data_IF_496030696890
#
_entry.id   IF_496030696890
#
_cell.length_a   1.000
_cell.length_b   1.000
_cell.length_c   1.000
_cell.angle_alpha   90.00
_cell.angle_beta   90.00
_cell.angle_gamma   90.00
#
_symmetry.space_group_name_H-M   'P 1'
#
loop_
_entity.id
_entity.type
_entity.pdbx_description
1 polymer ?
#
# COMPACT_ATOMS: atom_id res chain seq x y z
N UNK A 1 0.88 14.95 -11.27
CA UNK A 1 2.15 14.49 -10.57
C UNK A 1 2.36 13.50 -10.63
N UNK A 2 2.46 12.21 -10.89
CA UNK A 2 3.41 10.98 -11.24
C UNK A 2 3.75 11.41 -12.72
N UNK A 3 3.13 11.32 -13.67
CA UNK A 3 3.44 11.66 -15.10
C UNK A 3 4.59 11.61 -15.59
N UNK A 4 5.19 12.92 -14.50
CA UNK A 4 6.46 13.63 -14.70
C UNK A 4 7.49 12.67 -14.63
N UNK A 5 7.60 11.47 -14.19
CA UNK A 5 8.30 10.41 -13.12
C UNK A 5 8.88 9.63 -14.44
N UNK A 6 7.96 9.31 -15.39
CA UNK A 6 7.79 8.57 -16.89
C UNK A 6 9.15 8.53 -17.42
N UNK A 7 10.71 7.85 -17.49
CA UNK A 7 11.12 7.58 -18.43
C UNK A 7 10.42 6.37 -19.14
N UNK A 8 9.81 7.25 -20.67
CA UNK A 8 9.65 6.17 -21.89
C UNK A 8 10.96 5.29 -21.99
N UNK A 9 10.98 3.70 -22.46
CA UNK A 9 12.00 2.97 -23.18
C UNK A 9 12.34 3.75 -24.54
N UNK A 10 13.28 4.91 -24.66
CA UNK A 10 13.61 5.80 -25.67
C UNK A 10 13.47 4.69 -27.03
N UNK A 11 13.66 3.68 -26.94
CA UNK A 11 14.36 2.30 -28.13
C UNK A 11 13.65 1.50 -27.85
N UNK A 12 12.21 1.17 -27.18
CA UNK A 12 11.21 -0.23 -27.24
C UNK A 12 12.06 -1.02 -26.39
N UNK A 13 13.18 -1.27 -26.37
CA UNK A 13 13.63 -2.51 -25.87
C UNK A 13 13.69 -2.69 -24.38
N UNK A 14 13.23 -3.65 -24.12
CA UNK A 14 13.15 -3.99 -22.48
C UNK A 14 12.08 -4.19 -21.91
N UNK A 15 11.61 -4.34 -20.63
CA UNK A 15 10.28 -5.00 -19.92
C UNK A 15 9.90 -3.15 -19.86
N UNK A 16 8.38 -3.10 -20.06
CA UNK A 16 7.97 -1.87 -19.90
C UNK A 16 7.64 -1.87 -18.07
N UNK A 17 7.91 -0.21 -18.08
CA UNK A 17 8.23 0.23 -16.78
C UNK A 17 6.41 -0.44 -15.93
N UNK A 18 6.73 -0.26 -14.76
CA UNK A 18 4.86 -0.35 -14.09
C UNK A 18 4.40 0.82 -14.01
N UNK A 19 3.15 0.44 -14.01
CA UNK A 19 2.19 1.94 -14.15
C UNK A 19 2.13 2.35 -12.56
N UNK A 20 2.36 3.16 -12.72
CA UNK A 20 2.40 4.51 -11.19
C UNK A 20 1.73 4.01 -10.61
N UNK A 21 0.39 4.09 -10.32
CA UNK A 21 -0.88 3.25 -9.78
C UNK A 21 -0.94 2.46 -9.36
N UNK A 22 0.03 1.43 -9.87
CA UNK A 22 0.19 -0.11 -9.40
C UNK A 22 1.32 0.06 -8.10
N UNK A 23 2.24 0.53 -8.61
CA UNK A 23 3.62 1.06 -7.83
C UNK A 23 3.17 2.01 -5.92
N UNK A 24 2.03 2.83 -6.37
CA UNK A 24 1.80 3.33 -5.29
C UNK A 24 0.84 2.89 -4.38
N UNK A 25 0.26 2.08 -5.33
CA UNK A 25 -0.71 1.40 -4.34
C UNK A 25 -0.06 0.08 -3.67
N UNK A 26 1.37 -0.40 -4.16
CA UNK A 26 2.12 -1.38 -3.06
C UNK A 26 2.83 -0.63 -2.34
N UNK A 27 3.23 0.64 -2.04
CA UNK A 27 3.83 1.15 -0.88
C UNK A 27 2.28 1.86 0.02
N UNK A 28 1.91 1.48 -0.46
CA UNK A 28 0.17 1.70 0.17
C UNK A 28 0.18 0.45 1.36
N UNK A 29 0.15 -0.44 0.42
CA UNK A 29 0.10 -1.58 1.03
C UNK A 29 1.34 -2.11 1.91
N UNK A 30 2.43 -1.85 1.93
CA UNK A 30 3.31 -1.45 2.71
C UNK A 30 3.49 -1.14 3.44
N UNK A 31 2.86 0.52 3.77
CA UNK A 31 2.74 1.17 4.93
C UNK A 31 1.69 0.10 5.55
N UNK A 32 0.18 -0.12 5.19
CA UNK A 32 -0.24 -0.42 6.24
C UNK A 32 -0.31 -2.14 6.63
N UNK A 33 0.73 -2.78 6.21
CA UNK A 33 1.19 -4.09 6.64
C UNK A 33 2.41 -4.05 7.35
N UNK A 34 3.36 -2.48 7.34
CA UNK A 34 4.45 -2.80 7.93
C UNK A 34 5.71 -3.49 7.58
N UNK A 35 5.63 -3.68 6.26
CA UNK A 35 6.73 -4.50 6.11
C UNK A 35 7.65 -4.20 4.77
N UNK A 36 8.95 -4.95 5.01
CA UNK A 36 10.18 -4.68 4.01
C UNK A 36 9.72 -4.71 2.75
N UNK A 37 10.31 -4.08 1.78
CA UNK A 37 10.84 -4.15 0.44
C UNK A 37 10.43 -5.62 0.10
N UNK A 38 11.42 -6.67 0.75
CA UNK A 38 11.74 -8.35 0.48
C UNK A 38 10.43 -8.83 0.74
N UNK A 39 10.15 -8.59 2.10
CA UNK A 39 8.50 -9.23 2.65
C UNK A 39 7.68 -9.22 1.74
N UNK A 40 7.32 -7.44 0.75
CA UNK A 40 6.66 -7.43 -0.05
C UNK A 40 6.34 -7.96 -1.00
N UNK A 41 7.50 -8.03 -1.94
CA UNK A 41 7.40 -9.37 -2.84
C UNK A 41 7.09 -10.78 -2.56
N UNK A 42 7.67 -10.99 -1.70
CA UNK A 42 7.04 -12.16 -1.26
C UNK A 42 5.22 -11.94 -1.22
N UNK A 43 4.93 -11.18 -0.59
CA UNK A 43 3.20 -11.43 0.09
C UNK A 43 2.45 -10.69 -1.08
N UNK A 44 3.21 -10.42 -2.34
CA UNK A 44 2.37 -9.68 -3.73
C UNK A 44 2.18 -11.45 -4.03
N UNK A 45 3.06 -12.09 -4.10
CA UNK A 45 3.30 -13.30 -5.18
C UNK A 45 2.17 -14.52 -4.55
N UNK A 46 2.03 -14.20 -2.74
CA UNK A 46 1.07 -15.35 -2.39
C UNK A 46 -0.39 -14.94 -1.94
N UNK A 47 -0.41 -13.86 -1.80
CA UNK A 47 -2.01 -13.05 -1.22
C UNK A 47 -2.80 -12.54 -2.34
N UNK A 48 -3.73 -13.28 -2.40
CA UNK A 48 -4.75 -13.19 -2.98
C UNK A 48 -5.45 -11.93 -3.04
N UNK A 49 -5.50 -11.33 -1.33
CA UNK A 49 -6.26 -9.97 -1.26
C UNK A 49 -5.58 -8.36 -1.59
N UNK A 50 -4.11 -8.87 -2.28
CA UNK A 50 -3.21 -7.99 -2.61
C UNK A 50 -3.58 -7.60 -3.92
N UNK A 51 -3.47 -9.13 -4.47
CA UNK A 51 -3.48 -9.20 -6.01
C UNK A 51 -5.18 -8.32 -6.08
N UNK A 52 -5.95 -8.97 -6.11
CA UNK A 52 -7.05 -7.79 -6.14
C UNK A 52 -7.30 -6.76 -5.52
N UNK A 53 -6.78 -6.14 -4.80
CA UNK A 53 -6.14 -4.72 -4.45
C UNK A 53 -5.86 -3.74 -5.47
N UNK A 54 -4.51 -4.63 -6.31
CA UNK A 54 -3.74 -4.39 -7.32
C UNK A 54 -4.51 -3.97 -8.24
N UNK A 55 -5.35 -4.88 -8.62
CA UNK A 55 -5.79 -5.09 -9.71
C UNK A 55 -5.35 -5.84 -10.66
N UNK A 56 -4.44 -6.92 -10.36
CA UNK A 56 -3.94 -7.80 -11.14
C UNK A 56 -5.16 -9.30 -10.94
N UNK A 57 -5.24 -9.76 -12.01
CA UNK A 57 -6.18 -10.77 -12.42
C UNK A 57 -5.99 -12.05 -12.11
N UNK A 58 -4.56 -12.24 -12.85
CA UNK A 58 -3.94 -13.28 -12.52
C UNK A 58 -2.90 -13.68 -12.17
N UNK A 59 -2.71 -14.99 -11.33
CA UNK A 59 -1.34 -15.33 -10.85
C UNK A 59 0.09 -15.31 -11.82
N UNK A 60 -0.44 -15.30 -13.09
CA UNK A 60 0.57 -15.35 -14.01
C UNK A 60 0.64 -13.49 -14.03
N UNK A 61 0.63 -12.72 -13.21
CA UNK A 61 0.53 -11.27 -13.33
C UNK A 61 1.82 -11.25 -12.97
N UNK A 62 3.01 -10.39 -13.47
CA UNK A 62 4.44 -9.98 -12.47
C UNK A 62 4.53 -8.97 -11.95
N UNK A 63 4.74 -9.18 -10.78
CA UNK A 63 4.47 -8.29 -9.11
C UNK A 63 5.80 -7.63 -9.39
N UNK A 64 6.19 -6.69 -8.87
CA UNK A 64 7.20 -5.53 -9.12
C UNK A 64 8.31 -6.28 -7.77
N UNK A 65 9.42 -6.57 -8.01
CA UNK A 65 10.04 -7.21 -7.08
C UNK A 65 10.77 -6.25 -6.07
N UNK A 66 11.59 -6.51 -4.78
CA UNK A 66 11.90 -5.55 -4.06
C UNK A 66 13.03 -4.47 -4.64
N UNK A 67 13.77 -4.67 -5.95
CA UNK A 67 14.35 -3.67 -6.09
C UNK A 67 13.67 -2.77 -6.99
N UNK A 68 12.47 -3.27 -7.63
CA UNK A 68 11.49 -1.94 -8.42
C UNK A 68 10.93 -1.17 -7.54
N UNK A 69 10.30 -1.88 -6.41
CA UNK A 69 10.06 -1.27 -5.09
C UNK A 69 10.98 0.10 -4.76
N UNK A 70 11.90 -0.23 -4.46
CA UNK A 70 13.25 0.68 -3.72
C UNK A 70 13.40 1.37 -5.02
N UNK A 71 14.04 1.56 -6.06
CA UNK A 71 13.69 2.43 -7.29
C UNK A 71 12.59 3.70 -7.56
N UNK A 72 11.46 2.69 -7.22
CA UNK A 72 10.47 3.74 -7.29
C UNK A 72 10.42 4.58 -6.29
N UNK A 73 10.58 4.24 -4.88
CA UNK A 73 10.37 5.19 -3.59
C UNK A 73 11.62 6.05 -3.60
N UNK A 74 12.53 5.45 -4.64
CA UNK A 74 14.20 6.59 -4.88
C UNK A 74 13.69 7.52 -5.36
N UNK A 75 13.18 7.58 -6.53
CA UNK A 75 12.75 8.47 -7.46
C UNK A 75 11.53 9.38 -7.05
N UNK A 76 10.70 8.85 -6.12
CA UNK A 76 9.37 9.82 -5.36
C UNK A 76 10.22 10.57 -4.36
N UNK A 77 11.50 9.99 -3.87
CA UNK A 77 12.40 10.66 -2.55
C UNK A 77 12.87 11.75 -3.81
N UNK A 78 14.06 11.43 -4.65
CA UNK A 78 14.29 12.41 -5.76
C UNK A 78 13.54 13.80 -6.01
N UNK A 79 11.99 13.52 -6.36
CA UNK A 79 11.35 14.44 -6.52
C UNK A 79 10.59 14.99 -5.47
N UNK A 80 10.83 14.74 -4.27
CA UNK A 80 10.28 15.10 -2.99
C UNK A 80 8.57 15.53 -3.27
N UNK A 81 8.54 14.15 -3.66
CA UNK A 81 6.78 13.87 -4.06
C UNK A 81 6.09 12.86 -3.02
N UNK A 82 6.82 12.20 -2.11
CA UNK A 82 6.55 11.12 -0.92
C UNK A 82 5.41 12.17 0.27
N UNK A 83 5.86 13.15 0.68
CA UNK A 83 5.27 13.29 1.84
C UNK A 83 3.75 14.35 0.95
N UNK A 84 3.75 15.25 -0.03
CA UNK A 84 2.51 15.29 -0.69
C UNK A 84 1.48 14.28 -1.05
N UNK A 85 2.13 13.02 -1.50
CA UNK A 85 0.87 12.09 -2.18
C UNK A 85 0.42 11.22 -0.64
N UNK A 86 1.57 11.61 0.28
CA UNK A 86 0.66 10.69 1.94
C UNK A 86 -0.14 11.87 2.19
N UNK A 87 0.07 13.68 2.55
CA UNK A 87 -1.16 14.02 2.53
C UNK A 87 -2.09 14.22 2.01
N UNK A 88 -2.31 14.21 0.74
CA UNK A 88 -3.63 13.58 -0.10
C UNK A 88 -4.35 12.52 0.39
N UNK A 89 -3.55 11.63 0.59
CA UNK A 89 -3.79 10.29 0.77
C UNK A 89 -4.62 10.38 2.45
N UNK A 90 -3.96 10.72 2.94
CA UNK A 90 -4.85 11.17 4.33
C UNK A 90 -5.86 11.64 4.26
N UNK A 91 -5.83 13.46 3.64
CA UNK A 91 -6.47 13.83 3.58
C UNK A 91 -7.99 13.63 2.95
N UNK A 92 -7.92 12.41 1.92
CA UNK A 92 -8.80 11.56 1.44
C UNK A 92 -9.58 10.59 2.30
N UNK A 93 -8.79 9.56 3.21
CA UNK A 93 -8.95 9.11 3.84
C UNK A 93 -9.73 9.75 5.09
N UNK A 94 -9.18 10.53 5.74
CA UNK A 94 -9.92 11.51 6.30
C UNK A 94 -11.52 11.83 6.34
N UNK A 95 -11.51 12.61 4.86
CA UNK A 95 -12.53 13.16 3.98
C UNK A 95 -13.99 11.63 4.02
N UNK A 96 -13.32 10.27 4.08
CA UNK A 96 -14.31 9.47 4.38
C UNK A 96 -14.36 8.21 5.18
N UNK A 97 -14.32 9.35 6.50
CA UNK A 97 -14.12 8.60 7.85
C UNK A 97 -13.31 7.30 8.02
N UNK A 98 -12.37 6.73 6.96
CA UNK A 98 -11.52 5.82 6.97
C UNK A 98 -10.53 5.43 7.87
N UNK A 99 -9.88 6.74 8.47
CA UNK A 99 -8.83 6.49 9.31
C UNK A 99 -8.81 5.57 10.52
N UNK A 100 -10.30 5.93 11.40
CA UNK A 100 -10.52 5.27 12.48
C UNK A 100 -10.76 3.55 12.29
N UNK A 101 -11.13 3.55 10.72
CA UNK A 101 -11.13 2.08 10.81
C UNK A 101 -9.76 0.92 10.02
N UNK A 102 -8.50 2.09 10.41
CA UNK A 102 -7.11 1.41 10.09
C UNK A 102 -6.94 1.46 11.76
N UNK A 103 -6.17 -0.37 11.60
CA UNK A 103 -5.84 -1.00 12.54
C UNK A 103 -4.99 -0.08 12.78
N UNK A 104 -4.34 0.47 14.36
CA UNK A 104 -2.93 1.04 14.99
C UNK A 104 -2.35 -0.74 14.81
N UNK A 105 -1.17 -0.33 14.34
CA UNK A 105 0.11 -1.84 14.50
C UNK A 105 1.27 -0.87 15.64
N UNK A 106 1.75 -1.90 16.09
CA UNK A 106 3.03 -1.84 17.39
C UNK A 106 4.30 -2.37 16.64
N UNK A 107 5.62 -1.73 16.82
CA UNK A 107 6.74 -1.76 16.14
C UNK A 107 7.35 -2.59 17.18
N UNK A 108 8.46 -3.58 15.94
CA UNK A 108 9.57 -4.07 17.21
C UNK A 108 10.37 -2.67 18.03
N UNK A 109 10.25 -3.45 19.13
CA UNK A 109 10.95 -2.70 20.25
C UNK A 109 10.12 -1.43 20.86
N UNK A 110 8.59 -1.42 20.42
CA UNK A 110 7.69 -0.40 20.57
C UNK A 110 6.35 -0.92 20.57
N UNK A 111 5.97 -1.53 21.45
CA UNK A 111 4.49 -1.99 21.32
C UNK A 111 3.75 -1.25 21.30
N UNK A 112 2.43 -1.68 20.77
CA UNK A 112 1.25 -1.12 20.74
C UNK A 112 0.48 -0.60 22.09
N UNK A 113 0.59 0.94 22.53
CA UNK A 113 -0.01 1.54 23.74
C UNK A 113 -1.02 0.79 23.74
N UNK A 114 -1.60 0.57 25.17
CA UNK A 114 -3.07 -0.28 25.70
C UNK A 114 -4.66 0.47 24.58
N UNK A 115 -4.42 2.17 24.74
CA UNK A 115 -5.22 2.92 24.24
C UNK A 115 -5.71 2.58 22.68
N UNK A 116 -4.66 2.24 21.90
CA UNK A 116 -5.19 1.69 20.80
C UNK A 116 -5.42 0.02 20.48
N UNK A 117 -4.78 -0.74 21.56
CA UNK A 117 -5.52 -2.02 21.66
C UNK A 117 -7.12 -1.77 21.66
N UNK A 118 -7.19 -1.00 22.59
CA UNK A 118 -8.85 -0.80 23.12
C UNK A 118 -9.53 -0.36 21.71
N UNK A 119 -9.06 0.58 21.00
CA UNK A 119 -9.49 1.40 19.65
C UNK A 119 -9.75 0.19 18.60
N UNK A 120 -8.33 -0.55 18.34
CA UNK A 120 -8.54 -1.83 17.28
C UNK A 120 -9.46 -2.96 17.91
N UNK A 121 -9.50 -2.68 19.16
CA UNK A 121 -10.46 -4.28 19.54
C UNK A 121 -12.27 -3.78 19.18
N UNK A 122 -12.54 -2.59 19.43
CA UNK A 122 -13.81 -1.72 19.23
C UNK A 122 -14.34 -1.41 17.35
N UNK A 123 -12.85 -1.30 16.99
CA UNK A 123 -12.72 -1.14 15.08
C UNK A 123 -13.14 -2.69 14.78
N UNK A 124 -12.64 -3.73 15.10
CA UNK A 124 -12.96 -5.03 14.86
C UNK A 124 -14.07 -5.59 15.12
N UNK A 125 -14.95 -5.18 16.21
CA UNK A 125 -16.37 -5.46 16.73
C UNK A 125 -17.32 -5.05 15.90
N UNK A 126 -17.15 -3.73 15.53
CA UNK A 126 -18.32 -2.76 14.79
C UNK A 126 -18.13 -3.32 13.12
N UNK A 127 -16.75 -3.91 12.42
CA UNK A 127 -16.70 -4.26 11.06
C UNK A 127 -17.08 -5.88 11.34
N UNK A 128 -17.35 -6.27 11.91
CA UNK A 128 -18.32 -7.53 12.68
C UNK A 128 -19.49 -7.57 12.22
N UNK A 129 -19.85 -6.43 12.74
CA UNK A 129 -21.54 -5.90 13.05
C UNK A 129 -22.17 -5.30 11.94
N UNK A 130 -21.25 -4.80 10.74
CA UNK A 130 -21.43 -4.31 9.63
C UNK A 130 -21.40 -5.37 8.32
N UNK A 131 -21.16 -6.88 8.96
CA UNK A 131 -20.91 -7.76 8.03
C UNK A 131 -22.04 -8.98 8.40
N UNK A 132 -22.35 -8.68 9.67
CA UNK A 132 -23.71 -9.52 10.03
C UNK A 132 -25.45 -8.93 9.39
N UNK A 133 -25.24 -8.02 8.87
CA UNK A 133 -26.52 -7.50 8.43
C UNK A 133 -26.69 -6.99 7.34
N UNK A 134 -26.57 -7.82 6.33
CA UNK A 134 -26.81 -8.19 5.12
C UNK A 134 -27.13 -9.53 4.63
N UNK A 135 -28.35 -9.85 4.72
CA UNK A 135 -29.14 -10.81 4.15
C UNK A 135 -30.68 -10.37 3.81
#
# INVERSE_FOLDING_TARGET
MLKNMRKTNDAGRGRPAYDEIVMLKVLVLQALNNVSDDRMEFLLKDRLSFMRFLGMKNEKSVFPDAKTIWLFKEKLREAELMPKIFYWFNKYLKKKNLVDKICFKGYRNKPLKEKYKKLNTKNSKNSRKDRTCLW
#
